data_IF_461361075863
#
_entry.id   IF_461361075863
#
_cell.length_a   1.000
_cell.length_b   1.000
_cell.length_c   1.000
_cell.angle_alpha   90.00
_cell.angle_beta   90.00
_cell.angle_gamma   90.00
#
_symmetry.space_group_name_H-M   'P 1'
#
loop_
_entity.id
_entity.type
_entity.pdbx_description
1 polymer ?
#
# COMPACT_ATOMS: atom_id res chain seq x y z
N UNK A 1 2.00 17.95 13.75
CA UNK A 1 0.93 16.98 13.40
C UNK A 1 1.86 16.67 11.70
N UNK A 2 2.66 15.96 11.32
CA UNK A 2 2.88 16.07 9.72
C UNK A 2 1.91 15.40 9.05
N UNK A 3 1.51 15.66 7.94
CA UNK A 3 0.53 15.63 7.19
C UNK A 3 1.59 14.83 5.77
N UNK A 4 0.92 13.77 5.10
CA UNK A 4 1.45 13.67 3.89
C UNK A 4 0.16 13.59 3.12
N UNK A 5 0.88 14.43 1.59
CA UNK A 5 -0.18 14.57 0.52
C UNK A 5 -0.09 13.50 -0.64
N UNK A 6 -1.54 12.52 -0.73
CA UNK A 6 -0.68 11.59 -1.41
C UNK A 6 -1.86 12.16 -2.77
N UNK A 7 -1.17 11.88 -4.00
CA UNK A 7 -1.25 13.07 -5.94
C UNK A 7 -2.19 11.70 -6.29
N UNK A 8 -3.59 11.21 -6.23
CA UNK A 8 -3.84 10.69 -7.45
C UNK A 8 -4.00 11.58 -9.00
N UNK A 9 -3.14 10.31 -9.42
CA UNK A 9 -3.04 10.36 -11.34
C UNK A 9 -3.56 9.54 -12.14
N UNK A 10 -4.28 9.93 -12.89
CA UNK A 10 -4.96 8.72 -14.00
C UNK A 10 -4.41 8.66 -14.51
N UNK A 11 -3.95 6.89 -15.13
CA UNK A 11 -3.02 6.42 -15.68
C UNK A 11 -3.93 5.70 -16.95
N UNK A 12 -3.45 5.72 -18.38
CA UNK A 12 -3.28 4.41 -19.56
C UNK A 12 -3.42 2.91 -19.27
N UNK A 13 -4.05 2.16 -20.14
CA UNK A 13 -3.79 0.73 -19.88
C UNK A 13 -2.28 0.44 -20.14
N UNK A 14 -1.60 1.35 -20.55
CA UNK A 14 0.26 1.37 -20.51
C UNK A 14 0.78 1.90 -19.60
N UNK A 15 0.19 2.07 -18.26
CA UNK A 15 0.54 2.82 -17.09
C UNK A 15 1.16 4.33 -17.11
N UNK A 16 0.64 4.78 -18.16
CA UNK A 16 1.46 6.07 -18.34
C UNK A 16 0.14 7.52 -18.16
N UNK A 17 0.75 8.30 -17.43
CA UNK A 17 0.19 9.57 -16.81
C UNK A 17 -0.52 10.20 -17.99
N UNK A 18 -1.48 10.42 -17.56
CA UNK A 18 -2.64 11.42 -18.12
C UNK A 18 -2.72 12.73 -17.48
N UNK A 19 -3.53 12.54 -16.59
CA UNK A 19 -3.49 13.75 -15.38
C UNK A 19 -3.50 13.57 -13.98
N UNK A 20 -3.47 14.72 -13.75
CA UNK A 20 -3.61 14.65 -12.06
C UNK A 20 -5.51 14.81 -11.47
N UNK A 21 -5.76 13.97 -10.85
CA UNK A 21 -7.42 13.75 -10.55
C UNK A 21 -7.32 14.41 -8.89
N UNK A 22 -6.43 14.41 -8.45
CA UNK A 22 -7.19 15.44 -6.84
C UNK A 22 -5.82 14.99 -6.07
N UNK A 23 -5.38 15.78 -4.49
CA UNK A 23 -4.48 15.30 -3.73
C UNK A 23 -6.17 15.13 -2.93
N UNK A 24 -5.21 14.46 -1.94
CA UNK A 24 -5.94 14.17 -0.72
C UNK A 24 -4.68 13.69 0.54
N UNK A 25 -4.95 14.86 2.00
CA UNK A 25 -4.06 14.61 3.26
C UNK A 25 -4.44 13.08 4.07
N UNK A 26 -3.08 12.79 4.22
CA UNK A 26 -3.39 11.85 5.51
C UNK A 26 -2.08 12.27 6.15
N UNK A 27 -2.76 11.20 7.52
CA UNK A 27 -1.67 11.33 8.91
C UNK A 27 -0.67 10.47 8.80
N UNK A 28 -0.98 9.41 8.96
CA UNK A 28 -0.31 7.91 9.24
C UNK A 28 -0.26 6.78 8.36
N UNK A 29 0.88 5.83 8.08
CA UNK A 29 1.39 5.08 6.96
C UNK A 29 0.75 5.68 5.74
N UNK A 30 1.22 6.94 5.36
CA UNK A 30 1.07 7.17 4.12
C UNK A 30 3.15 7.40 3.36
N UNK A 31 3.48 7.24 4.64
CA UNK A 31 5.04 6.99 4.26
C UNK A 31 5.16 5.71 3.68
N UNK A 32 4.50 4.27 3.47
CA UNK A 32 4.42 3.41 3.09
C UNK A 32 4.41 3.08 1.49
N UNK A 33 3.36 4.11 0.68
CA UNK A 33 3.13 4.21 -0.40
C UNK A 33 3.99 4.67 -1.16
N UNK A 34 3.92 4.06 -2.00
CA UNK A 34 5.18 4.28 -3.17
C UNK A 34 4.62 4.97 -4.40
N UNK A 35 3.54 4.35 -4.61
CA UNK A 35 2.96 4.32 -6.24
C UNK A 35 1.13 4.77 -5.66
N UNK A 36 0.41 5.56 -6.20
CA UNK A 36 -0.66 6.01 -5.92
C UNK A 36 -1.45 6.61 -7.45
N UNK A 37 -2.25 5.96 -8.29
CA UNK A 37 -3.33 6.23 -9.55
C UNK A 37 -4.46 5.51 -9.56
N UNK A 38 -5.15 5.83 -10.51
CA UNK A 38 -6.51 5.37 -11.23
C UNK A 38 -6.12 5.09 -12.54
N UNK A 39 -6.20 4.06 -12.73
CA UNK A 39 -6.01 3.14 -14.12
C UNK A 39 -7.91 3.16 -14.81
N UNK A 40 -7.69 4.38 -16.00
CA UNK A 40 -8.75 4.33 -16.70
C UNK A 40 -9.31 3.27 -17.29
N UNK A 41 -9.08 2.07 -17.51
CA UNK A 41 -9.49 1.01 -18.30
C UNK A 41 -9.82 -0.36 -16.99
N UNK A 42 -9.63 0.38 -16.46
CA UNK A 42 -10.14 -0.87 -15.25
C UNK A 42 -10.72 -0.31 -14.20
N UNK A 43 -11.03 0.84 -14.25
CA UNK A 43 -11.88 1.68 -13.68
C UNK A 43 -11.37 1.34 -11.81
N UNK A 44 -10.16 1.15 -11.31
CA UNK A 44 -9.49 0.69 -10.52
C UNK A 44 -8.65 1.70 -10.03
N UNK A 45 -8.54 2.19 -8.98
CA UNK A 45 -7.10 2.40 -7.81
C UNK A 45 -6.00 1.76 -7.40
N UNK A 46 -5.13 2.04 -7.78
CA UNK A 46 -4.25 1.26 -7.40
C UNK A 46 -3.58 1.66 -6.54
N UNK A 47 -2.57 1.06 -5.31
CA UNK A 47 -2.03 1.61 -4.02
C UNK A 47 -0.74 0.51 -4.26
N UNK A 48 0.97 0.99 -4.43
CA UNK A 48 1.61 0.34 -4.23
C UNK A 48 2.31 0.83 -2.89
N UNK A 49 2.50 -0.52 -2.30
CA UNK A 49 3.26 0.18 -0.77
C UNK A 49 4.40 -0.85 -0.45
N UNK A 50 5.21 -0.30 -0.03
CA UNK A 50 6.73 -1.17 0.37
C UNK A 50 7.06 -0.93 1.62
N UNK A 51 8.21 -1.23 2.43
CA UNK A 51 8.87 -1.36 3.77
C UNK A 51 9.19 0.01 4.11
N UNK A 52 9.05 0.71 3.38
CA UNK A 52 9.62 2.30 3.56
C UNK A 52 11.19 2.57 3.85
N UNK A 53 12.00 1.28 3.98
CA UNK A 53 13.26 0.93 4.19
C UNK A 53 13.93 -0.35 3.26
N UNK A 54 15.00 -0.12 2.76
CA UNK A 54 15.81 -1.39 2.89
C UNK A 54 15.62 -2.68 4.20
N UNK A 55 15.43 -3.75 3.71
CA UNK A 55 15.33 -4.45 4.57
C UNK A 55 16.75 -5.51 4.10
N UNK A 56 16.82 -6.33 5.01
CA UNK A 56 17.84 -7.89 4.73
C UNK A 56 17.25 -9.22 4.19
N UNK A 57 17.81 -10.07 3.66
CA UNK A 57 17.64 -11.07 3.00
C UNK A 57 16.51 -11.83 3.85
N UNK A 58 16.90 -12.01 5.27
CA UNK A 58 16.09 -12.70 5.88
C UNK A 58 14.68 -12.09 6.65
N UNK A 59 15.36 -10.50 6.61
CA UNK A 59 13.63 -9.43 7.04
C UNK A 59 12.71 -10.05 5.75
N UNK A 60 13.26 -9.76 4.35
CA UNK A 60 12.62 -9.57 3.37
C UNK A 60 11.44 -11.20 3.13
N UNK A 61 12.23 -12.38 3.22
CA UNK A 61 11.14 -13.56 3.22
C UNK A 61 10.09 -13.74 4.45
N UNK A 62 10.90 -13.14 5.77
CA UNK A 62 9.88 -13.03 6.85
C UNK A 62 8.52 -11.89 6.36
N UNK A 63 8.96 -10.98 6.27
CA UNK A 63 7.69 -10.00 6.13
C UNK A 63 6.72 -10.19 4.95
N UNK A 64 7.07 -11.22 4.08
CA UNK A 64 6.11 -11.77 3.14
C UNK A 64 5.51 -12.89 4.02
N UNK A 65 5.88 -13.66 4.33
CA UNK A 65 5.02 -14.89 5.58
C UNK A 65 4.25 -14.47 6.43
N UNK A 66 4.62 -13.42 7.15
CA UNK A 66 4.00 -12.79 8.30
C UNK A 66 2.90 -11.55 7.50
N UNK A 67 3.18 -10.94 6.86
CA UNK A 67 2.17 -9.93 6.74
C UNK A 67 0.97 -10.36 6.23
N UNK A 68 -0.37 -10.09 6.66
CA UNK A 68 -1.64 -10.41 6.63
C UNK A 68 -2.33 -9.95 5.52
N UNK A 69 -2.20 -10.56 4.31
CA UNK A 69 -3.38 -10.65 3.04
C UNK A 69 -4.64 -10.80 3.59
N UNK A 70 -4.92 -11.03 4.44
CA UNK A 70 -6.73 -11.71 4.91
C UNK A 70 -7.33 -10.41 5.31
N UNK A 71 -6.30 -9.48 5.92
CA UNK A 71 -7.12 -7.98 6.78
C UNK A 71 -7.48 -7.22 5.85
N UNK A 72 -6.72 -7.04 4.32
CA UNK A 72 -7.12 -6.12 3.17
C UNK A 72 -8.71 -7.11 2.86
N UNK A 73 -8.32 -8.00 2.40
CA UNK A 73 -8.96 -8.65 2.33
C UNK A 73 -10.70 -8.38 2.23
N UNK A 74 -10.76 -8.99 3.81
CA UNK A 74 -11.84 -9.23 4.88
C UNK A 74 -12.60 -7.39 4.81
N UNK A 75 -11.54 -6.31 4.45
CA UNK A 75 -11.91 -5.13 4.19
C UNK A 75 -12.26 -4.62 2.96
N UNK A 76 -12.78 -5.48 1.81
CA UNK A 76 -13.20 -5.52 0.58
C UNK A 76 -11.99 -5.02 -0.65
N UNK A 77 -10.62 -5.35 0.07
CA UNK A 77 -9.73 -5.13 -1.24
C UNK A 77 -9.03 -6.11 -1.60
N UNK A 78 -8.92 -5.63 -2.98
CA UNK A 78 -7.84 -6.95 -3.51
C UNK A 78 -6.53 -6.77 -3.38
N UNK A 79 -5.75 -7.67 -2.92
CA UNK A 79 -4.29 -7.08 -2.63
C UNK A 79 -3.61 -8.52 -3.09
N UNK A 80 -2.61 -8.41 -3.40
CA UNK A 80 -1.21 -8.94 -4.46
C UNK A 80 0.16 -8.71 -3.80
N UNK A 81 0.68 -9.89 -3.74
CA UNK A 81 2.21 -9.67 -3.82
C UNK A 81 3.02 -8.90 -5.13
N UNK A 82 3.93 -8.40 -4.90
CA UNK A 82 5.27 -8.00 -6.65
C UNK A 82 6.21 -8.56 -6.11
N UNK A 83 6.23 -9.75 -6.31
CA UNK A 83 7.68 -10.50 -5.96
C UNK A 83 9.07 -9.89 -6.66
N UNK A 84 8.92 -9.00 -7.94
CA UNK A 84 9.93 -8.49 -8.77
C UNK A 84 10.53 -6.97 -8.51
N UNK A 85 10.40 -6.76 -6.86
CA UNK A 85 10.51 -5.55 -6.71
C UNK A 85 11.70 -6.03 -5.22
N UNK A 86 12.54 -4.69 -5.12
CA UNK A 86 13.70 -5.08 -4.61
C UNK A 86 13.88 -5.50 -2.84
N UNK A 87 12.64 -4.29 -2.03
CA UNK A 87 11.85 -4.61 -1.13
C UNK A 87 10.79 -5.25 -0.91
N UNK A 88 9.97 -5.95 0.05
CA UNK A 88 8.66 -6.61 -0.23
C UNK A 88 7.45 -5.50 -0.19
N UNK A 89 6.88 -5.56 -1.32
CA UNK A 89 5.95 -4.76 -2.13
C UNK A 89 5.13 -5.42 -2.11
N UNK A 90 3.40 -4.62 -2.53
CA UNK A 90 2.18 -5.16 -2.63
C UNK A 90 1.32 -4.22 -3.57
N UNK A 91 0.59 -4.69 -3.98
CA UNK A 91 -0.21 -3.68 -4.55
C UNK A 91 -1.86 -4.45 -4.41
N UNK A 92 -2.19 -2.98 -3.96
CA UNK A 92 -3.88 -3.34 -3.43
C UNK A 92 -4.64 -2.23 -4.17
N UNK A 93 -5.82 -2.85 -4.57
CA UNK A 93 -6.51 -2.23 -5.50
C UNK A 93 -8.31 -2.06 -5.45
N UNK A 94 -8.58 -1.12 -5.94
CA UNK A 94 -10.31 -0.74 -4.76
C UNK A 94 -11.20 0.21 -6.30
N UNK A 95 -12.60 0.11 -6.19
CA UNK A 95 -12.94 1.04 -7.24
C UNK A 95 -12.49 2.46 -6.60
N UNK A 96 -12.71 2.94 -7.95
CA UNK A 96 -12.39 4.88 -7.56
C UNK A 96 -13.87 5.33 -7.11
N UNK A 97 -13.66 6.28 -5.79
CA UNK A 97 -14.97 6.76 -5.04
C UNK A 97 -14.79 7.91 -5.99
N UNK A 98 -15.85 8.64 -6.38
CA UNK A 98 -15.89 10.11 -7.00
C UNK A 98 -15.86 10.91 -6.12
N UNK A 99 -16.81 10.94 -4.72
CA UNK A 99 -16.76 12.19 -3.86
C UNK A 99 -15.55 12.15 -3.21
N UNK A 100 -15.48 13.44 -3.04
CA UNK A 100 -13.25 13.66 -2.57
C UNK A 100 -13.23 13.10 -1.40
N UNK A 101 -14.66 13.52 -0.39
CA UNK A 101 -14.55 13.43 1.44
C UNK A 101 -14.34 11.79 1.49
N UNK A 102 -15.11 10.55 0.98
CA UNK A 102 -15.63 9.48 1.33
C UNK A 102 -13.94 8.89 0.60
N UNK A 103 -13.14 8.96 -0.24
CA UNK A 103 -12.40 9.06 -1.13
C UNK A 103 -11.17 9.43 0.01
N UNK A 104 -11.15 10.34 0.28
CA UNK A 104 -10.02 10.57 1.32
C UNK A 104 -10.47 9.99 2.95
N UNK A 105 -11.73 9.53 3.33
CA UNK A 105 -11.83 8.72 4.22
C UNK A 105 -11.17 7.23 3.95
N UNK A 106 -11.63 6.75 3.17
CA UNK A 106 -10.99 5.42 2.44
C UNK A 106 -9.27 5.14 2.43
N UNK A 107 -8.91 6.21 1.84
CA UNK A 107 -7.78 6.43 1.60
C UNK A 107 -6.98 6.25 3.22
N UNK A 108 -7.40 7.55 4.27
CA UNK A 108 -7.15 7.59 5.40
C UNK A 108 -7.63 5.64 6.61
N UNK A 109 -8.62 5.31 5.77
CA UNK A 109 -8.74 3.42 6.63
C UNK A 109 -7.78 2.69 5.83
N UNK A 110 -6.96 2.85 4.52
CA UNK A 110 -6.42 1.94 4.08
C UNK A 110 -4.47 1.98 4.54
N UNK A 111 -4.36 3.38 4.67
CA UNK A 111 -3.54 3.68 5.25
C UNK A 111 -2.73 3.65 6.62
N UNK A 112 -3.83 3.51 7.15
CA UNK A 112 -4.08 3.21 8.74
C UNK A 112 -3.57 1.50 8.76
N UNK A 113 -4.54 0.59 7.90
CA UNK A 113 -4.24 -0.89 7.61
C UNK A 113 -3.19 -1.31 7.83
N UNK A 114 -2.33 -0.43 6.06
CA UNK A 114 -1.23 -0.90 5.47
C UNK A 114 -0.12 -0.55 7.30
N UNK A 115 -0.40 0.67 7.68
CA UNK A 115 0.90 0.84 9.19
C UNK A 115 0.67 -0.63 9.96
N UNK A 116 -0.50 -0.83 10.46
CA UNK A 116 -0.52 -1.88 11.60
C UNK A 116 -0.55 -3.00 10.87
N UNK A 117 -0.98 -3.77 9.82
CA UNK A 117 -0.32 -4.85 9.52
C UNK A 117 1.58 -4.91 9.37
N UNK A 118 2.08 -3.61 8.74
CA UNK A 118 3.18 -3.58 8.72
C UNK A 118 4.10 -3.60 10.12
N UNK A 119 3.82 -2.94 10.54
CA UNK A 119 4.23 -2.77 12.12
C UNK A 119 4.42 -4.20 13.36
N UNK A 120 2.88 -5.02 12.61
CA UNK A 120 3.09 -6.04 13.00
C UNK A 120 3.73 -7.30 12.45
N UNK A 121 4.04 -7.25 11.20
CA UNK A 121 4.98 -7.85 10.41
C UNK A 121 6.46 -7.72 11.03
N UNK A 122 6.92 -6.06 11.27
CA UNK A 122 8.25 -6.21 11.68
C UNK A 122 8.41 -6.78 12.95
N UNK A 123 7.35 -6.31 14.17
CA UNK A 123 7.42 -6.79 15.31
C UNK A 123 7.81 -8.58 15.02
N UNK A 124 6.64 -8.78 14.49
CA UNK A 124 6.58 -10.96 14.71
C UNK A 124 8.38 -10.99 13.98
N UNK A 125 8.28 -10.40 12.79
CA UNK A 125 9.69 -10.80 11.56
C UNK A 125 11.46 -10.72 12.80
N UNK A 126 11.41 -9.93 13.92
CA UNK A 126 12.22 -9.24 15.22
C UNK A 126 12.40 -10.60 15.97
N UNK A 127 11.31 -10.67 16.41
CA UNK A 127 11.04 -12.02 17.19
C UNK A 127 11.09 -13.46 16.98
N UNK A 128 10.87 -13.55 15.96
CA UNK A 128 11.28 -15.11 14.99
C UNK A 128 12.26 -15.17 13.91
N UNK A 129 12.74 -14.11 14.40
CA UNK A 129 14.46 -13.63 13.62
C UNK A 129 15.33 -15.19 13.37
N UNK A 130 15.57 -15.69 14.66
CA UNK A 130 15.93 -17.35 14.23
C UNK A 130 15.53 -18.56 13.41
N UNK A 131 14.33 -18.08 13.15
CA UNK A 131 13.81 -18.90 12.06
C UNK A 131 14.31 -18.84 10.83
N UNK A 132 15.07 -17.52 10.13
CA UNK A 132 15.35 -17.51 8.84
C UNK A 132 16.56 -16.32 8.90
N UNK A 133 17.41 -16.87 9.95
CA UNK A 133 18.82 -16.83 9.93
C UNK A 133 19.66 -18.04 9.84
#
# INVERSE_FOLDING_TARGET
MDFAALVLMEVDKDNKFIKEMGSYEVHEGAEYISKFYYNKDSEKVSIYFDTHKDVEEWEYTAIYELFNLEAFEEEGYEIEEKDDEYNPTWILKFNYIEEHSNMAQKLGEVCELIKVEMEKAFEKSEKNKEEYI
#
